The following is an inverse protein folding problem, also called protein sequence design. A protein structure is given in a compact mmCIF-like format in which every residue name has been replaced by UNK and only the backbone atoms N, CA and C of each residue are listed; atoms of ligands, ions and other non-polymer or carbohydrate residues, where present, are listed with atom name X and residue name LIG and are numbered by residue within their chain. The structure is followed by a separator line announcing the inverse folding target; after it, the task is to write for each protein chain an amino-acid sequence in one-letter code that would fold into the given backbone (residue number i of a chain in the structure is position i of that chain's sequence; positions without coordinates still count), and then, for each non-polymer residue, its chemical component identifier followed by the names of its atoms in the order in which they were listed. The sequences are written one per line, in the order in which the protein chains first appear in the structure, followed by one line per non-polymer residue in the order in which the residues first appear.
data_IF_981714031413
#
_entry.id   IF_981714031413
#
_cell.length_a   1.000
_cell.length_b   1.000
_cell.length_c   1.000
_cell.angle_alpha   90.00
_cell.angle_beta   90.00
_cell.angle_gamma   90.00
#
_symmetry.space_group_name_H-M   'P 1'
#
loop_
_entity.id
_entity.type
_entity.pdbx_description
1 polymer ?
#
# COMPACT_ATOMS: atom_id res chain seq x y z
N UNK A 1 6.51 -26.77 11.50
CA UNK A 1 5.80 -26.15 10.77
C UNK A 1 4.52 -25.73 10.91
N UNK A 2 4.08 -24.49 11.41
CA UNK A 2 2.62 -24.44 11.48
C UNK A 2 2.26 -24.79 10.74
N UNK A 3 0.98 -25.28 10.80
CA UNK A 3 0.18 -25.42 9.44
C UNK A 3 -1.16 -24.27 9.71
N UNK A 4 -1.96 -23.66 8.92
CA UNK A 4 -3.08 -23.78 9.50
C UNK A 4 -4.22 -23.94 8.10
N UNK A 5 -5.55 -23.34 7.85
CA UNK A 5 -6.70 -23.54 7.54
C UNK A 5 -6.50 -22.22 6.29
N UNK A 6 -6.40 -22.87 5.03
CA UNK A 6 -6.83 -21.71 4.37
C UNK A 6 -7.85 -20.70 4.26
N UNK A 7 -9.49 -21.03 4.69
CA UNK A 7 -10.03 -20.07 5.06
C UNK A 7 -9.87 -19.24 6.08
N UNK A 8 -9.24 -19.92 7.14
CA UNK A 8 -9.20 -18.57 8.29
C UNK A 8 -7.42 -17.39 7.57
N UNK A 9 -6.42 -18.20 6.93
CA UNK A 9 -5.77 -17.58 6.37
C UNK A 9 -6.01 -16.41 5.06
N UNK A 10 -7.15 -16.83 4.31
CA UNK A 10 -7.64 -16.00 3.47
C UNK A 10 -7.93 -14.65 4.06
N UNK A 11 -8.92 -14.98 5.13
CA UNK A 11 -9.19 -13.56 6.23
C UNK A 11 -8.69 -13.12 6.87
N UNK A 12 -7.55 -13.67 7.75
CA UNK A 12 -6.49 -12.83 8.58
C UNK A 12 -5.51 -11.94 7.41
N UNK A 13 -5.31 -12.39 5.74
CA UNK A 13 -4.77 -11.48 5.03
C UNK A 13 -5.64 -10.62 4.07
N UNK A 14 -7.48 -10.56 4.71
CA UNK A 14 -8.29 -9.37 4.37
C UNK A 14 -8.69 -10.03 2.99
N UNK A 15 -8.74 -10.81 2.83
CA UNK A 15 -9.42 -11.51 0.86
C UNK A 15 -11.16 -11.28 1.33
N UNK A 16 -11.16 -11.65 2.60
CA UNK A 16 -12.78 -12.18 3.11
C UNK A 16 -13.14 -11.54 4.45
N UNK A 17 -14.17 -10.36 4.82
CA UNK A 17 -14.34 -10.58 5.91
C UNK A 17 -14.94 -11.61 7.55
N UNK A 18 -15.23 -12.81 6.89
CA UNK A 18 -15.11 -13.75 7.38
C UNK A 18 -14.98 -15.09 7.19
N UNK A 19 -14.70 -16.18 8.05
CA UNK A 19 -14.38 -17.69 7.78
C UNK A 19 -15.15 -18.24 7.16
N UNK A 20 -16.62 -17.94 6.88
CA UNK A 20 -17.59 -18.85 5.95
C UNK A 20 -17.66 -18.10 4.79
N UNK A 21 -17.58 -16.54 4.75
CA UNK A 21 -17.18 -16.03 2.96
C UNK A 21 -16.00 -16.72 2.55
N UNK A 22 -15.06 -16.81 3.54
CA UNK A 22 -13.67 -17.27 2.34
C UNK A 22 -13.82 -18.88 2.40
N UNK A 23 -15.00 -19.94 3.13
CA UNK A 23 -14.68 -21.27 3.00
C UNK A 23 -15.93 -21.49 1.85
N UNK A 24 -16.84 -20.40 1.66
CA UNK A 24 -17.68 -20.79 0.76
C UNK A 24 -17.05 -19.94 -1.02
N UNK A 25 -16.18 -19.21 -0.80
CA UNK A 25 -15.24 -18.35 -1.72
C UNK A 25 -14.61 -20.00 -2.78
N UNK A 26 -13.71 -20.40 -1.38
CA UNK A 26 -12.93 -21.40 -2.00
C UNK A 26 -13.88 -22.66 -2.70
N UNK A 27 -14.88 -23.20 -1.79
CA UNK A 27 -15.77 -24.15 -2.32
C UNK A 27 -16.52 -24.16 -3.51
N UNK A 28 -16.64 -22.89 -3.96
CA UNK A 28 -16.70 -22.38 -5.64
C UNK A 28 -16.20 -22.42 -6.39
N UNK A 29 -14.78 -22.60 -6.32
CA UNK A 29 -13.55 -22.81 -7.40
C UNK A 29 -13.23 -20.75 -7.16
N UNK A 30 -13.58 -19.90 -6.66
CA UNK A 30 -13.14 -18.34 -6.93
C UNK A 30 -11.76 -18.53 -6.42
N UNK A 31 -10.62 -19.33 -5.22
CA UNK A 31 -9.71 -18.95 -4.56
C UNK A 31 -8.85 -19.80 -5.67
N UNK A 32 -7.78 -19.49 -6.43
CA UNK A 32 -6.60 -19.35 -6.77
C UNK A 32 -5.60 -19.21 -5.54
N UNK A 33 -4.55 -20.29 -6.33
CA UNK A 33 -3.13 -20.19 -5.45
C UNK A 33 -1.96 -20.76 -6.34
N UNK A 34 -0.92 -20.05 -6.31
CA UNK A 34 0.05 -20.46 -7.46
C UNK A 34 -0.54 -21.24 -8.77
N UNK A 35 -1.72 -20.20 -9.12
CA UNK A 35 -2.19 -20.68 -10.74
C UNK A 35 -2.52 -22.32 -10.92
N UNK A 36 -3.01 -22.86 -9.04
CA UNK A 36 -4.29 -23.70 -8.97
C UNK A 36 -5.36 -23.28 -7.75
N UNK A 37 -6.61 -23.69 -8.75
CA UNK A 37 -8.00 -23.67 -7.99
C UNK A 37 -7.74 -24.29 -6.76
N UNK A 38 -8.60 -23.78 -5.66
CA UNK A 38 -8.71 -24.54 -4.94
C UNK A 38 -9.55 -24.69 -4.21
N UNK A 39 -10.40 -25.73 -3.88
CA UNK A 39 -11.79 -26.54 -3.92
C UNK A 39 -11.91 -26.56 -2.44
N UNK A 40 -11.15 -26.53 -1.70
CA UNK A 40 -10.89 -27.23 -0.28
C UNK A 40 -10.64 -26.45 0.72
N UNK A 41 -12.09 -25.79 1.87
CA UNK A 41 -12.03 -25.04 2.84
C UNK A 41 -10.86 -25.45 3.51
N UNK A 42 -10.81 -26.51 4.29
CA UNK A 42 -9.80 -26.87 5.18
C UNK A 42 -8.37 -27.13 4.42
N UNK A 43 -8.04 -26.64 2.92
CA UNK A 43 -6.87 -27.13 2.39
C UNK A 43 -5.81 -26.22 3.60
N UNK A 44 -4.85 -27.22 3.86
CA UNK A 44 -3.56 -26.68 4.85
C UNK A 44 -2.77 -25.91 4.34
N UNK A 45 -1.86 -24.47 4.41
CA UNK A 45 -1.35 -23.59 3.68
C UNK A 45 -0.30 -23.60 5.33
N UNK A 46 0.77 -23.02 4.68
CA UNK A 46 1.94 -22.66 5.22
C UNK A 46 2.25 -20.88 5.37
N UNK A 47 1.85 -20.49 6.62
CA UNK A 47 2.15 -19.03 6.84
C UNK A 47 2.98 -18.24 6.39
N UNK A 48 4.30 -19.12 6.35
CA UNK A 48 5.60 -18.69 6.80
C UNK A 48 6.50 -18.42 5.15
N UNK A 49 5.23 -18.65 4.04
CA UNK A 49 5.76 -19.01 2.86
C UNK A 49 4.95 -17.81 2.43
N UNK A 50 5.38 -16.65 1.06
CA UNK A 50 4.39 -16.38 -0.23
C UNK A 50 3.97 -17.37 -0.62
N UNK A 51 2.96 -16.67 -1.32
CA UNK A 51 1.47 -17.36 -2.11
C UNK A 51 1.33 -16.06 -3.02
N UNK A 52 0.55 -16.58 -4.23
CA UNK A 52 0.19 -15.78 -5.14
C UNK A 52 -1.40 -15.95 -5.16
N UNK A 53 -2.21 -14.93 -4.87
CA UNK A 53 -3.67 -15.08 -4.43
C UNK A 53 -4.25 -14.41 -5.05
N UNK A 54 -5.10 -15.02 -5.98
CA UNK A 54 -6.08 -14.42 -6.73
C UNK A 54 -7.96 -14.58 -6.30
N UNK A 55 -8.33 -13.98 -5.91
CA UNK A 55 -10.10 -13.75 -5.43
C UNK A 55 -11.10 -14.10 -6.66
N UNK A 56 -11.50 -14.45 -7.43
CA UNK A 56 -12.53 -14.09 -8.30
C UNK A 56 -13.63 -12.52 -8.08
N UNK A 57 -13.69 -12.36 -6.79
CA UNK A 57 -14.72 -11.70 -6.38
C UNK A 57 -14.49 -10.56 -5.75
N UNK A 58 -12.99 -10.22 -5.43
CA UNK A 58 -12.31 -9.07 -5.05
C UNK A 58 -12.35 -7.90 -5.66
N UNK A 59 -12.92 -6.46 -5.02
CA UNK A 59 -13.41 -5.31 -5.63
C UNK A 59 -12.15 -4.69 -6.22
N UNK A 60 -10.40 -5.32 -6.24
CA UNK A 60 -9.92 -4.27 -7.05
C UNK A 60 -9.07 -5.66 -7.34
N UNK A 61 -7.76 -5.52 -8.42
CA UNK A 61 -7.02 -6.58 -8.62
C UNK A 61 -6.16 -7.47 -7.52
N UNK A 62 -5.70 -6.52 -6.70
CA UNK A 62 -4.87 -7.41 -5.51
C UNK A 62 -5.08 -6.61 -4.36
N UNK A 63 -5.50 -7.26 -2.83
CA UNK A 63 -5.68 -7.16 -1.58
C UNK A 63 -4.70 -5.60 -1.19
N UNK A 64 -3.89 -4.77 -2.03
CA UNK A 64 -3.64 -3.24 -1.68
C UNK A 64 -4.47 -2.42 -2.40
N UNK A 65 -5.27 -2.24 -2.96
CA UNK A 65 -6.33 -1.59 -2.98
C UNK A 65 -7.20 -1.23 -1.76
N UNK A 66 -7.19 -2.42 -0.93
CA UNK A 66 -7.81 -2.02 0.28
C UNK A 66 -7.19 -1.12 1.29
N UNK A 67 -5.79 -0.79 1.03
CA UNK A 67 -5.22 -0.02 1.73
C UNK A 67 -5.66 1.15 1.44
N UNK A 68 -5.02 1.55 0.14
CA UNK A 68 -5.76 2.89 -0.22
C UNK A 68 -6.86 3.07 -0.34
N UNK A 69 -8.11 2.49 -0.40
CA UNK A 69 -9.08 2.71 0.19
C UNK A 69 -9.75 3.05 1.72
N UNK A 70 -8.48 2.39 2.39
CA UNK A 70 -8.69 2.88 3.63
C UNK A 70 -8.21 4.36 4.21
N UNK A 71 -7.47 4.65 2.89
CA UNK A 71 -6.92 6.09 3.45
C UNK A 71 -7.74 6.82 2.88
N UNK A 72 -8.72 6.58 1.59
CA UNK A 72 -9.72 7.63 0.79
C UNK A 72 -10.60 7.60 1.41
N UNK A 73 -11.17 6.76 2.60
CA UNK A 73 -12.56 6.89 3.20
C UNK A 73 -11.96 7.40 4.89
N UNK A 74 -10.62 7.66 5.52
CA UNK A 74 -10.28 8.63 6.31
C UNK A 74 -10.25 9.95 6.13
N UNK A 75 -9.30 10.14 4.81
CA UNK A 75 -8.72 11.16 4.62
C UNK A 75 -9.58 11.91 3.28
N UNK A 76 -10.04 13.38 3.63
CA UNK A 76 -10.81 13.62 2.90
C UNK A 76 -9.53 14.76 1.27
N UNK A 77 -8.85 13.28 0.89
CA UNK A 77 -8.49 13.69 -0.49
C UNK A 77 -9.16 13.47 -1.80
N UNK A 78 -9.98 14.34 -2.48
CA UNK A 78 -10.10 14.11 -3.91
C UNK A 78 -9.10 13.28 -4.89
N UNK A 79 -9.57 12.35 -5.37
CA UNK A 79 -9.06 11.33 -6.20
C UNK A 79 -9.60 11.89 -8.11
N UNK A 80 -10.87 12.46 -8.17
CA UNK A 80 -11.90 12.68 -9.27
C UNK A 80 -10.82 13.64 -10.49
N UNK A 81 -10.61 12.97 -11.25
CA UNK A 81 -10.43 14.13 -12.47
C UNK A 81 -8.86 14.30 -12.17
N UNK A 82 -7.69 14.02 -11.00
CA UNK A 82 -6.42 14.34 -10.93
C UNK A 82 -5.41 13.29 -11.67
N UNK A 83 -4.38 13.43 -11.67
CA UNK A 83 -3.60 12.55 -12.77
C UNK A 83 -2.55 11.80 -11.39
N UNK A 84 -2.15 10.88 -11.02
CA UNK A 84 -1.98 9.65 -10.27
C UNK A 84 -0.51 9.74 -10.21
N UNK A 85 0.31 9.32 -8.97
CA UNK A 85 1.25 8.84 -9.24
C UNK A 85 1.71 7.63 -8.35
N UNK A 86 1.35 6.06 -9.33
CA UNK A 86 1.14 4.91 -8.16
C UNK A 86 2.97 4.52 -7.66
N UNK A 87 3.42 5.03 -7.04
CA UNK A 87 4.74 4.14 -6.72
C UNK A 87 5.19 3.08 -5.74
N UNK A 88 5.30 2.14 -6.49
CA UNK A 88 5.50 0.76 -6.31
C UNK A 88 4.23 0.01 -6.66
N UNK A 89 3.42 0.09 -8.40
CA UNK A 89 2.45 -0.45 -8.33
C UNK A 89 1.99 -1.99 -8.41
N UNK A 90 3.02 -2.95 -8.28
CA UNK A 90 3.28 -3.89 -8.46
C UNK A 90 2.23 -4.51 -8.94
N UNK A 91 0.90 -5.61 -8.42
CA UNK A 91 0.22 -5.74 -9.47
C UNK A 91 -0.91 -5.37 -10.20
N UNK A 92 -1.26 -3.95 -9.22
CA UNK A 92 -1.83 -2.63 -9.45
C UNK A 92 -3.20 -2.44 -8.94
N UNK A 93 -2.88 -2.93 -7.49
CA UNK A 93 -4.49 -2.37 -6.63
C UNK A 93 -4.53 -1.23 -6.02
N UNK A 94 -3.27 -0.31 -6.14
CA UNK A 94 -3.54 1.05 -5.77
C UNK A 94 -3.91 1.46 -6.96
N UNK A 95 -3.71 1.11 -8.28
CA UNK A 95 -3.91 1.78 -9.37
C UNK A 95 -5.33 1.64 -9.38
N UNK A 96 -5.71 0.44 -9.17
CA UNK A 96 -7.46 -0.01 -9.60
C UNK A 96 -8.00 0.99 -8.70
N UNK A 97 -7.96 1.21 -6.83
CA UNK A 97 -8.39 1.74 -6.35
C UNK A 97 -8.89 3.73 -7.11
N UNK A 98 -7.09 3.75 -6.97
CA UNK A 98 -7.32 5.22 -8.11
C UNK A 98 -8.53 5.30 -9.24
N UNK A 99 -8.17 4.27 -9.99
CA UNK A 99 -8.96 4.52 -11.43
C UNK A 99 -10.37 4.35 -10.97
N UNK A 100 -11.07 3.59 -9.81
CA UNK A 100 -12.19 3.79 -9.39
C UNK A 100 -12.95 4.88 -8.97
N UNK A 101 -11.92 5.35 -8.79
CA UNK A 101 -12.29 6.58 -7.70
C UNK A 101 -12.00 8.04 -8.16
N UNK A 102 -12.00 7.44 -9.71
CA UNK A 102 -12.44 8.42 -11.23
C UNK A 102 -10.88 9.43 -11.31
N UNK A 103 -9.32 8.89 -10.42
CA UNK A 103 -8.49 9.32 -11.44
C UNK A 103 -8.29 9.43 -12.97
N UNK A 104 -7.98 10.64 -13.31
CA UNK A 104 -8.33 10.79 -15.14
C UNK A 104 -6.81 10.04 -15.78
N UNK A 105 -5.46 10.00 -14.72
CA UNK A 105 -4.17 9.30 -15.32
C UNK A 105 -3.88 8.94 -14.51
N UNK A 106 -3.33 7.36 -14.69
CA UNK A 106 -2.09 6.98 -13.76
C UNK A 106 -0.71 6.82 -14.11
N UNK A 107 0.26 7.02 -13.46
CA UNK A 107 1.33 6.96 -13.66
C UNK A 107 2.31 5.18 -12.71
N UNK A 108 1.71 3.78 -13.09
CA UNK A 108 2.01 3.21 -12.60
C UNK A 108 3.50 2.67 -12.33
N UNK A 109 4.18 2.88 -11.61
CA UNK A 109 5.47 2.67 -11.51
C UNK A 109 6.12 1.25 -10.96
N UNK A 110 7.12 0.83 -11.50
CA UNK A 110 7.58 -0.30 -10.19
C UNK A 110 9.18 -0.66 -10.83
N UNK A 111 9.69 -1.12 -9.77
CA UNK A 111 11.15 -1.55 -9.84
C UNK A 111 10.91 -3.05 -10.45
N UNK A 112 10.27 -3.85 -10.22
CA UNK A 112 9.77 -4.81 -10.95
C UNK A 112 9.58 -4.89 -12.79
N UNK A 113 9.77 -5.99 -12.91
CA UNK A 113 8.67 -5.74 -14.39
C UNK A 113 7.75 -7.32 -14.75
N UNK A 114 6.60 -7.03 -15.63
CA UNK A 114 5.49 -7.75 -15.78
C UNK A 114 4.32 -7.93 -14.57
N UNK A 115 4.81 -7.14 -13.54
CA UNK A 115 3.66 -6.94 -12.73
C UNK A 115 2.22 -7.02 -12.29
N UNK A 116 2.08 -5.33 -13.07
CA UNK A 116 0.43 -5.42 -13.55
C UNK A 116 -0.29 -6.18 -13.99
N UNK A 117 -1.57 -6.66 -13.75
CA UNK A 117 -2.75 -7.18 -14.01
C UNK A 117 -2.89 -6.35 -15.22
N UNK A 118 -3.49 -7.85 -16.27
CA UNK A 118 -3.48 -7.30 -17.29
C UNK A 118 -4.83 -6.37 -17.47
N UNK A 119 -6.05 -5.99 -16.97
CA UNK A 119 -6.80 -5.02 -16.66
C UNK A 119 -6.81 -3.87 -16.62
N UNK A 120 -5.35 -3.68 -15.68
CA UNK A 120 -4.42 -2.10 -15.05
C UNK A 120 -3.39 -1.86 -16.56
N UNK A 121 -2.62 -2.59 -16.72
CA UNK A 121 -1.71 -2.14 -18.01
C UNK A 121 -2.67 -1.95 -19.18
N UNK A 122 -4.02 -2.81 -19.08
CA UNK A 122 -4.37 -2.27 -20.59
C UNK A 122 -5.19 -0.92 -20.14
N UNK A 123 -5.75 -0.60 -19.33
CA UNK A 123 -6.31 0.89 -19.29
C UNK A 123 -5.54 2.09 -19.53
N UNK A 124 -6.75 2.67 -21.01
CA UNK A 124 -6.13 4.11 -21.43
C UNK A 124 -5.27 4.94 -20.93
N UNK A 125 -5.86 4.77 -19.35
CA UNK A 125 -5.43 5.80 -18.44
C UNK A 125 -4.05 6.11 -17.32
N UNK A 126 -3.78 4.39 -17.90
CA UNK A 126 -2.66 4.02 -17.07
C UNK A 126 -1.54 4.43 -18.16
N UNK A 127 -0.42 4.12 -17.64
CA UNK A 127 1.08 4.52 -18.23
C UNK A 127 1.94 3.47 -17.33
N UNK A 128 2.01 2.29 -17.65
CA UNK A 128 3.39 1.72 -17.03
C UNK A 128 4.66 1.96 -16.84
N UNK A 129 5.22 2.11 -15.75
CA UNK A 129 6.66 2.40 -16.06
C UNK A 129 7.45 1.27 -15.23
N UNK A 130 8.27 0.63 -15.75
CA UNK A 130 8.61 -0.56 -15.48
C UNK A 130 10.26 -0.43 -14.94
N UNK A 131 11.01 -1.50 -14.21
CA UNK A 131 12.28 -1.44 -14.06
C UNK A 131 12.96 0.20 -13.52
N UNK A 132 12.45 0.59 -13.38
CA UNK A 132 12.38 2.09 -12.19
C UNK A 132 12.51 2.08 -11.08
N UNK A 133 13.62 2.48 -11.23
CA UNK A 133 14.45 2.80 -9.12
C UNK A 133 13.93 4.03 -8.40
N UNK A 134 12.79 4.14 -7.88
CA UNK A 134 11.77 5.46 -7.45
C UNK A 134 13.42 6.36 -6.85
N UNK A 135 14.16 5.46 -5.82
CA UNK A 135 15.19 6.48 -5.60
C UNK A 135 16.40 6.79 -6.03
N UNK A 136 16.50 7.11 -7.72
CA UNK A 136 17.58 7.47 -8.14
C UNK A 136 17.36 7.98 -9.45
N UNK A 137 15.53 7.61 -10.14
CA UNK A 137 15.56 8.21 -11.71
C UNK A 137 14.64 9.67 -11.20
N UNK A 138 14.44 9.96 -12.89
CA UNK A 138 14.66 11.47 -12.73
C UNK A 138 13.47 11.64 -13.60
N UNK A 139 13.02 13.20 -14.06
CA UNK A 139 11.63 13.50 -13.61
C UNK A 139 11.52 13.11 -15.39
N UNK A 140 12.64 12.68 -16.20
CA UNK A 140 12.57 12.38 -17.97
C UNK A 140 12.34 11.03 -18.12
N UNK A 141 12.51 9.97 -16.99
CA UNK A 141 12.41 8.77 -16.87
C UNK A 141 10.82 8.11 -16.48
N UNK A 142 10.07 9.20 -16.50
CA UNK A 142 8.74 9.09 -16.07
C UNK A 142 7.95 9.64 -16.84
N UNK A 143 7.91 11.30 -17.24
CA UNK A 143 7.20 11.95 -17.63
C UNK A 143 7.62 12.15 -19.39
N UNK A 144 7.44 12.23 -20.29
CA UNK A 144 7.49 12.82 -22.00
C UNK A 144 7.61 14.18 -21.79
N UNK A 145 8.19 14.69 -22.64
CA UNK A 145 7.60 16.49 -23.42
C UNK A 145 6.06 16.56 -23.08
N UNK A 146 5.58 17.52 -22.72
CA UNK A 146 3.77 17.72 -22.72
C UNK A 146 3.16 16.64 -21.58
N UNK A 147 3.42 15.77 -21.32
CA UNK A 147 2.87 15.36 -20.63
C UNK A 147 2.33 15.74 -19.01
N UNK A 148 1.36 15.55 -18.62
CA UNK A 148 0.79 15.99 -17.27
C UNK A 148 1.53 15.41 -16.27
N UNK A 149 1.96 16.21 -15.35
CA UNK A 149 2.91 15.77 -14.30
C UNK A 149 1.64 15.63 -13.25
N UNK A 150 1.66 14.49 -12.81
CA UNK A 150 1.27 13.87 -11.26
C UNK A 150 1.46 14.78 -10.34
N UNK A 151 -0.07 15.47 -9.37
CA UNK A 151 -0.54 16.27 -8.45
C UNK A 151 -0.86 15.12 -7.14
N UNK A 152 -1.60 14.06 -7.06
CA UNK A 152 -1.83 12.46 -6.53
C UNK A 152 -0.61 11.09 -6.44
N UNK A 153 0.19 11.60 -5.11
CA UNK A 153 0.95 10.25 -5.20
C UNK A 153 0.65 8.95 -4.16
N UNK A 154 0.29 7.99 -4.30
CA UNK A 154 0.23 6.86 -3.04
C UNK A 154 1.38 6.29 -3.60
N UNK A 155 1.52 5.30 -2.42
CA UNK A 155 3.11 4.71 -2.50
C UNK A 155 2.82 3.65 -1.66
N UNK A 156 3.03 2.27 -1.89
CA UNK A 156 2.92 0.76 -1.13
C UNK A 156 4.85 -0.05 -1.74
N UNK A 157 5.86 0.83 -0.96
CA UNK A 157 6.80 0.45 -1.05
C UNK A 157 7.40 -0.71 -0.29
N UNK A 158 8.06 -1.38 -0.86
CA UNK A 158 8.50 -2.30 0.09
C UNK A 158 10.23 -2.56 0.05
N UNK A 159 10.99 -2.85 1.09
CA UNK A 159 12.44 -3.65 1.14
C UNK A 159 13.33 -1.98 0.86
N UNK A 160 12.69 -0.70 1.18
CA UNK A 160 13.25 0.87 1.35
C UNK A 160 12.43 1.24 2.44
N UNK A 161 13.25 2.69 3.04
CA UNK A 161 12.72 3.36 3.69
C UNK A 161 11.63 4.27 3.10
N UNK A 162 10.90 4.80 3.35
CA UNK A 162 10.22 6.44 2.87
C UNK A 162 11.16 7.12 2.81
N UNK A 163 11.89 7.67 3.86
CA UNK A 163 12.80 8.47 4.32
C UNK A 163 14.03 8.71 2.76
N UNK A 164 13.98 7.57 2.19
CA UNK A 164 15.86 7.37 1.21
C UNK A 164 14.50 7.37 0.17
N UNK A 165 13.29 7.56 -0.19
CA UNK A 165 12.72 7.84 -1.34
C UNK A 165 11.85 9.68 -1.53
N UNK A 166 11.42 9.80 -0.23
CA UNK A 166 10.46 11.07 -0.56
C UNK A 166 11.35 12.28 -1.04
N UNK A 167 11.93 12.14 -0.98
CA UNK A 167 12.64 13.28 -1.44
C UNK A 167 13.09 13.15 -2.43
N UNK A 168 13.23 12.32 -3.63
CA UNK A 168 13.00 12.05 -4.98
C UNK A 168 11.38 12.36 -5.73
N UNK A 169 10.23 11.53 -4.80
CA UNK A 169 9.53 11.68 -5.63
C UNK A 169 8.81 12.89 -5.18
N UNK A 170 9.31 13.85 -3.97
CA UNK A 170 8.69 15.51 -4.19
C UNK A 170 9.14 15.83 -5.40
N UNK A 171 10.64 15.77 -6.01
CA UNK A 171 10.82 16.11 -7.44
C UNK A 171 9.91 15.35 -8.94
N UNK A 172 9.27 14.63 -8.68
CA UNK A 172 8.88 13.85 -9.39
C UNK A 172 6.92 14.67 -9.76
N UNK A 173 6.76 15.10 -8.97
CA UNK A 173 5.68 15.58 -8.90
C UNK A 173 5.09 17.00 -9.29
N UNK A 174 3.70 17.29 -9.40
CA UNK A 174 3.81 19.11 -9.61
C UNK A 174 4.15 19.92 -8.43
N UNK A 175 4.89 20.66 -8.58
CA UNK A 175 5.66 21.88 -7.93
C UNK A 175 4.55 23.11 -7.79
N UNK A 176 3.46 23.00 -7.96
CA UNK A 176 2.92 24.16 -7.39
C UNK A 176 2.19 23.16 -6.57
N UNK A 177 1.44 22.51 -6.88
CA UNK A 177 0.53 21.60 -5.89
C UNK A 177 0.75 20.02 -5.99
N UNK A 178 0.72 19.25 -4.74
CA UNK A 178 0.46 18.16 -4.85
C UNK A 178 0.51 16.98 -3.32
N UNK A 179 -0.05 16.20 -3.29
CA UNK A 179 -0.58 15.91 -1.77
C UNK A 179 0.22 13.87 -1.99
N UNK A 180 0.42 13.51 -0.81
CA UNK A 180 0.75 12.00 -0.92
C UNK A 180 0.06 11.13 0.05
N UNK A 181 0.01 10.19 -0.35
CA UNK A 181 -0.39 8.97 0.23
C UNK A 181 0.16 7.49 0.97
N UNK A 182 1.22 7.78 1.72
CA UNK A 182 2.28 7.14 2.02
C UNK A 182 2.03 5.96 2.84
N UNK A 183 2.11 4.32 2.71
CA UNK A 183 2.16 3.30 3.25
C UNK A 183 3.32 3.29 3.93
N UNK A 184 3.20 3.16 5.39
CA UNK A 184 4.53 3.32 6.18
C UNK A 184 4.33 1.90 6.76
N UNK A 185 5.61 1.13 6.43
CA UNK A 185 6.06 0.01 6.94
C UNK A 185 6.92 -0.26 8.20
N UNK A 186 6.80 -0.56 9.48
CA UNK A 186 7.27 -0.52 10.25
C UNK A 186 8.54 -1.39 10.27
N UNK A 187 8.44 -2.56 9.62
CA UNK A 187 9.25 -3.77 8.74
C UNK A 187 10.38 -3.05 8.13
N UNK A 188 10.27 -2.08 7.49
CA UNK A 188 11.46 -1.65 6.64
C UNK A 188 12.16 -0.21 6.53
N UNK A 189 11.27 0.27 7.91
CA UNK A 189 11.75 1.33 8.47
C UNK A 189 12.32 1.48 9.65
N UNK A 190 11.83 0.60 10.99
CA UNK A 190 13.07 -0.35 12.01
C UNK A 190 14.39 0.03 11.67
N UNK A 191 15.39 -0.13 12.45
CA UNK A 191 16.60 -1.03 12.71
C UNK A 191 16.24 -2.47 12.58
N UNK A 192 17.44 -2.93 11.78
CA UNK A 192 17.22 -4.88 12.47
C UNK A 192 17.52 -5.41 13.26
N UNK A 193 17.43 -4.62 14.45
CA UNK A 193 17.81 -4.59 15.77
C UNK A 193 16.27 -4.82 16.84
N UNK A 194 15.40 -3.71 16.10
CA UNK A 194 14.05 -4.10 16.22
C UNK A 194 12.65 -4.85 15.50
N UNK A 195 13.74 -6.00 14.45
CA UNK A 195 12.83 -6.66 13.72
C UNK A 195 12.87 -8.07 14.16
N UNK A 196 12.34 -8.56 14.72
CA UNK A 196 11.89 -9.87 15.39
C UNK A 196 12.14 -10.92 13.95
N UNK A 197 12.27 -12.12 14.73
CA UNK A 197 12.43 -13.73 14.08
C UNK A 197 11.06 -13.72 12.53
N UNK A 198 11.04 -14.16 11.57
CA UNK A 198 9.72 -13.40 10.61
C UNK A 198 9.45 -12.37 10.38
N UNK A 199 10.41 -11.13 10.71
CA UNK A 199 10.11 -10.01 9.92
C UNK A 199 8.89 -9.02 10.31
N UNK A 200 8.22 -9.71 11.52
CA UNK A 200 7.45 -8.46 12.34
C UNK A 200 7.77 -7.78 13.08
N UNK A 201 7.66 -6.50 12.88
CA UNK A 201 7.66 -5.60 14.18
C UNK A 201 6.60 -5.62 15.18
N UNK A 202 6.65 -5.78 16.87
CA UNK A 202 5.69 -6.20 17.59
C UNK A 202 5.55 -4.86 18.67
N UNK A 203 6.61 -4.40 19.11
CA UNK A 203 6.88 -3.49 19.67
C UNK A 203 6.17 -2.56 19.53
N UNK A 204 5.06 -1.32 20.17
CA UNK A 204 4.28 -0.68 19.66
C UNK A 204 5.19 0.74 20.03
N UNK A 205 6.10 1.07 20.62
CA UNK A 205 7.11 1.78 21.01
C UNK A 205 7.43 2.03 19.42
N UNK A 206 8.18 1.03 18.85
CA UNK A 206 8.80 0.76 17.75
C UNK A 206 7.98 1.21 16.93
N UNK A 207 7.10 1.05 16.49
CA UNK A 207 5.89 1.52 15.74
C UNK A 207 5.61 3.04 15.88
N UNK A 208 5.51 3.32 16.85
CA UNK A 208 5.44 5.14 17.05
C UNK A 208 6.66 5.96 17.15
N UNK A 209 7.87 5.49 16.74
CA UNK A 209 8.79 5.88 16.53
C UNK A 209 9.35 5.75 15.09
N UNK A 210 8.80 4.51 14.56
CA UNK A 210 8.97 4.64 12.77
C UNK A 210 8.17 5.52 12.43
N UNK A 211 6.99 5.78 12.87
CA UNK A 211 6.36 7.08 12.34
C UNK A 211 6.60 8.04 12.46
N UNK A 212 6.94 8.37 13.68
CA UNK A 212 7.82 9.70 13.71
C UNK A 212 8.43 10.13 13.38
N UNK A 213 9.58 9.21 12.72
CA UNK A 213 10.73 9.32 11.68
C UNK A 213 10.40 9.61 10.23
N UNK A 214 9.47 9.32 9.91
CA UNK A 214 8.87 9.46 8.71
C UNK A 214 8.43 10.98 8.36
N UNK A 215 7.42 11.21 9.57
CA UNK A 215 6.93 12.33 9.85
C UNK A 215 7.77 13.43 9.72
N UNK A 216 8.71 13.38 11.04
CA UNK A 216 9.74 14.89 10.88
C UNK A 216 10.68 14.71 9.80
N UNK A 217 11.00 13.36 8.82
CA UNK A 217 11.86 14.07 7.58
C UNK A 217 10.96 14.33 6.65
N UNK A 218 9.44 14.25 6.09
CA UNK A 218 8.86 14.54 5.70
C UNK A 218 8.66 16.19 6.13
N UNK A 219 8.36 16.89 6.67
CA UNK A 219 8.39 17.95 7.52
C UNK A 219 9.67 19.02 7.04
N UNK A 220 10.43 17.97 7.33
CA UNK A 220 11.96 18.65 7.23
C UNK A 220 12.42 18.55 5.46
N UNK A 221 11.53 18.14 4.91
CA UNK A 221 11.70 18.13 3.41
C UNK A 221 10.65 19.24 2.82
N UNK A 222 9.47 19.89 3.92
CA UNK A 222 9.15 20.68 3.37
C UNK A 222 7.34 20.40 3.37
N UNK A 223 6.97 19.52 3.58
CA UNK A 223 5.69 19.08 3.40
C UNK A 223 4.88 19.34 4.96
N UNK A 224 3.41 19.49 4.59
CA UNK A 224 2.81 19.10 5.85
C UNK A 224 1.93 18.14 6.11
N UNK A 225 1.73 17.69 7.48
CA UNK A 225 1.19 16.17 7.46
C UNK A 225 -0.44 16.77 7.78
N UNK A 226 -1.09 16.17 6.92
CA UNK A 226 -2.64 16.25 7.47
C UNK A 226 -3.18 14.83 7.38
N UNK A 227 -2.52 14.07 7.96
CA UNK A 227 -3.37 12.89 8.95
C UNK A 227 -2.50 11.71 8.83
N UNK A 228 -2.81 10.86 9.36
CA UNK A 228 -2.18 9.32 10.02
C UNK A 228 -3.05 8.66 10.79
N UNK A 229 -3.60 7.36 9.87
CA UNK A 229 -4.02 6.40 10.30
C UNK A 229 -3.46 4.66 10.10
N UNK A 230 -4.30 3.68 10.10
CA UNK A 230 -3.23 2.79 10.03
C UNK A 230 -4.43 2.02 8.65
N UNK A 231 -3.68 0.71 7.84
CA UNK A 231 -4.35 -0.06 6.93
C UNK A 231 -5.18 -0.82 7.64
N UNK A 232 -6.21 -1.28 6.64
CA UNK A 232 -7.54 -1.88 7.15
C UNK A 232 -6.91 -3.15 7.29
N UNK A 233 -6.08 -3.69 6.22
CA UNK A 233 -5.21 -5.36 6.32
C UNK A 233 -3.74 -5.09 6.58
N UNK A 234 -3.44 -6.39 7.83
CA UNK A 234 -1.81 -6.78 7.50
C UNK A 234 -0.92 -6.86 6.63
N UNK A 235 0.26 -6.58 6.56
CA UNK A 235 0.77 -7.07 5.41
C UNK A 235 1.23 -8.43 5.65
N UNK A 236 1.92 -8.94 4.44
CA UNK A 236 1.64 -10.71 4.29
C UNK A 236 2.50 -11.42 5.51
N UNK A 237 3.16 -11.02 6.07
CA UNK A 237 3.76 -11.55 7.31
C UNK A 237 3.46 -11.05 8.88
N UNK A 238 1.90 -10.52 8.63
CA UNK A 238 1.18 -9.93 9.83
C UNK A 238 1.56 -8.37 10.03
N UNK A 239 2.58 -7.82 9.43
CA UNK A 239 2.62 -6.54 9.65
C UNK A 239 2.06 -5.62 10.39
N UNK A 240 1.72 -4.75 11.08
CA UNK A 240 0.26 -3.70 11.21
C UNK A 240 1.44 -2.33 10.45
N UNK A 241 0.64 -1.85 9.55
CA UNK A 241 1.24 -0.78 8.92
C UNK A 241 0.32 0.59 9.01
N UNK A 242 0.79 1.12 8.50
CA UNK A 242 0.28 2.55 8.78
C UNK A 242 0.13 3.49 7.57
N UNK A 243 -0.71 4.62 7.25
CA UNK A 243 -0.73 5.31 6.33
C UNK A 243 -0.92 6.64 6.38
N UNK A 244 -0.12 7.89 6.46
CA UNK A 244 0.38 8.99 6.61
C UNK A 244 -0.43 9.77 5.33
N UNK A 245 -0.57 11.18 4.83
CA UNK A 245 -1.49 12.06 4.69
C UNK A 245 0.21 13.32 4.31
N UNK A 246 0.35 13.76 3.31
CA UNK A 246 1.36 14.74 3.11
C UNK A 246 0.93 15.65 2.06
N UNK A 247 1.20 16.65 2.01
CA UNK A 247 0.83 18.27 1.52
C UNK A 247 1.96 18.71 0.81
N UNK A 248 1.95 19.23 -0.01
CA UNK A 248 3.19 20.56 -0.30
C UNK A 248 2.78 21.61 0.14
N UNK A 249 1.50 22.13 0.93
CA UNK A 249 1.40 23.10 1.12
C UNK A 249 1.48 22.45 2.47
N UNK A 250 2.26 23.41 3.78
CA UNK A 250 2.62 23.92 5.14
C UNK A 250 1.95 23.82 6.15
N UNK A 251 0.85 24.49 5.82
CA UNK A 251 0.21 25.62 6.11
C UNK A 251 -0.66 24.55 7.11
N UNK A 252 -1.37 23.88 7.12
CA UNK A 252 -2.29 22.95 7.72
C UNK A 252 -1.50 21.82 8.06
N UNK A 253 -0.65 22.17 9.26
CA UNK A 253 -0.23 20.59 10.15
C UNK A 253 -1.41 20.72 11.18
N UNK A 254 -1.58 19.16 10.79
CA UNK A 254 -2.57 18.65 12.36
C UNK A 254 -1.83 18.62 13.26
N UNK A 255 -2.20 18.49 14.58
CA UNK A 255 -1.91 17.73 15.68
C UNK A 255 -2.15 16.15 15.59
N UNK A 256 -1.23 14.87 16.10
CA UNK A 256 -1.39 13.94 15.17
C UNK A 256 -1.62 12.62 17.03
N UNK A 257 -2.00 12.43 17.44
CA UNK A 257 -2.12 11.43 18.35
C UNK A 257 -1.84 9.93 17.89
N UNK A 258 -0.30 9.60 17.64
CA UNK A 258 0.66 8.66 16.90
C UNK A 258 0.15 7.43 18.07
N UNK A 259 0.73 7.75 19.55
CA UNK A 259 0.08 6.94 20.22
C UNK A 259 -1.27 6.45 19.88
N UNK A 260 -2.47 7.32 20.05
CA UNK A 260 -3.72 6.40 20.12
C UNK A 260 -3.75 5.49 18.61
N UNK A 261 -3.35 6.19 17.25
CA UNK A 261 -3.50 5.35 16.20
C UNK A 261 -2.68 3.81 16.31
N UNK A 262 -1.67 4.01 16.72
CA UNK A 262 -1.08 2.78 17.09
C UNK A 262 -1.78 1.86 18.60
N UNK A 263 -2.37 2.14 19.20
CA UNK A 263 -2.89 1.34 20.45
C UNK A 263 -4.27 0.99 19.35
N UNK A 264 -4.90 1.93 18.45
CA UNK A 264 -6.06 1.67 17.70
C UNK A 264 -5.87 0.40 16.76
N UNK A 265 -4.66 0.55 16.58
CA UNK A 265 -4.24 -0.13 15.20
C UNK A 265 -3.93 -1.75 15.47
N UNK A 266 -3.51 -1.70 16.88
CA UNK A 266 -3.06 -3.42 17.82
C UNK A 266 -4.22 -3.83 18.27
N UNK A 267 -5.19 -3.15 18.40
CA UNK A 267 -6.82 -3.03 19.18
C UNK A 267 -7.41 -4.17 17.71
N UNK A 268 -7.36 -3.06 16.81
CA UNK A 268 -8.52 -3.74 15.75
C UNK A 268 -7.95 -5.02 14.77
N UNK A 269 -6.50 -4.73 14.73
CA UNK A 269 -6.03 -6.15 13.90
C UNK A 269 -5.61 -6.97 14.51
N UNK A 270 -5.02 -7.17 15.89
CA UNK A 270 -4.86 -8.57 16.65
C UNK A 270 -5.84 -8.96 17.26
N UNK A 271 -7.22 -8.54 17.10
CA UNK A 271 -8.42 -9.76 17.81
C UNK A 271 -8.57 -10.21 16.69
#
# INVERSE_FOLDING_TARGET
MKKERLDKYLVDLGYFETKSKASSAILAGHVKINDEYITKAGFQISPDKEYDIQVKSMPFVSRGGFKLKKALDTFPVAVDGRICFDAGASTGGFTDCLLQNGAKFVYAVDVGYGQLDWKIRSDKRVKAIERTNLKICDFSDIYAEEEPVADLLVSDLSFISLTKVLGNLKNLLNPEFHEMLCLIKPQFEAGKDKVEKGGVVRNKFTHEEVIENVLNFASSIGYGIKGLTYSSIKGPSGNIEYLCWLSSHKEDNIELDIKNTVEEAFRVLNN
#
